data_IF_704112868236
#
_entry.id   IF_704112868236
#
_cell.length_a   1.000
_cell.length_b   1.000
_cell.length_c   1.000
_cell.angle_alpha   90.00
_cell.angle_beta   90.00
_cell.angle_gamma   90.00
#
_symmetry.space_group_name_H-M   'P 1'
#
loop_
_entity.id
_entity.type
_entity.pdbx_description
1 polymer ?
#
# COMPACT_ATOMS: atom_id res chain seq x y z
N UNK A 1 -49.65 -18.15 61.01
CA UNK A 1 -49.05 -18.72 60.31
C UNK A 1 -48.02 -16.95 59.88
N UNK A 2 -47.46 -16.08 60.54
CA UNK A 2 -46.94 -14.94 60.11
C UNK A 2 -45.21 -15.22 59.98
N UNK A 3 -45.37 -14.91 58.25
CA UNK A 3 -43.87 -14.45 57.52
C UNK A 3 -43.91 -13.12 58.07
N UNK A 4 -42.62 -13.04 58.72
CA UNK A 4 -42.16 -11.51 59.29
C UNK A 4 -41.42 -10.35 58.14
N UNK A 5 -41.79 -9.26 57.58
CA UNK A 5 -41.44 -8.01 57.00
C UNK A 5 -39.64 -8.01 56.48
N UNK A 6 -38.82 -8.98 57.27
CA UNK A 6 -37.88 -8.42 57.82
C UNK A 6 -37.37 -10.21 56.40
N UNK A 7 -37.80 -10.88 56.18
CA UNK A 7 -37.62 -11.85 54.91
C UNK A 7 -37.61 -11.54 53.81
N UNK A 8 -39.22 -10.33 53.19
CA UNK A 8 -39.02 -9.95 52.03
C UNK A 8 -38.45 -8.84 51.62
N UNK A 9 -38.27 -8.03 52.39
CA UNK A 9 -36.91 -6.84 52.16
C UNK A 9 -35.51 -7.28 52.12
N UNK A 10 -35.40 -8.73 51.91
CA UNK A 10 -33.70 -8.88 52.27
C UNK A 10 -33.72 -9.73 50.75
N UNK A 11 -34.92 -10.30 50.15
CA UNK A 11 -34.75 -10.96 49.16
C UNK A 11 -34.76 -10.21 48.28
N UNK A 12 -35.60 -8.65 48.40
CA UNK A 12 -35.90 -7.66 47.23
C UNK A 12 -34.45 -6.80 47.09
N UNK A 13 -33.40 -6.43 48.48
CA UNK A 13 -32.77 -6.09 48.49
C UNK A 13 -31.36 -7.02 47.66
N UNK A 14 -31.45 -8.38 47.81
CA UNK A 14 -30.47 -9.02 46.87
C UNK A 14 -30.70 -9.43 45.31
N UNK A 15 -31.99 -9.60 45.13
CA UNK A 15 -32.59 -9.16 43.48
C UNK A 15 -31.97 -8.28 42.99
N UNK A 16 -31.88 -6.66 43.67
CA UNK A 16 -31.57 -5.29 43.24
C UNK A 16 -30.14 -5.33 42.76
N UNK A 17 -29.32 -5.81 43.91
CA UNK A 17 -28.14 -6.37 43.98
C UNK A 17 -27.87 -7.27 42.68
N UNK A 18 -28.38 -7.96 42.47
CA UNK A 18 -27.46 -8.98 41.53
C UNK A 18 -28.07 -8.38 39.70
N UNK A 19 -29.57 -7.97 39.64
CA UNK A 19 -29.53 -6.98 38.50
C UNK A 19 -28.07 -6.00 38.22
N UNK A 20 -28.40 -4.73 39.54
CA UNK A 20 -27.00 -4.26 39.55
C UNK A 20 -25.52 -4.75 38.78
N UNK A 21 -25.17 -5.79 39.04
CA UNK A 21 -23.95 -6.40 38.95
C UNK A 21 -24.14 -6.89 37.46
N UNK A 22 -25.25 -7.10 37.10
CA UNK A 22 -25.20 -7.54 35.71
C UNK A 22 -25.15 -6.40 34.64
N UNK A 23 -25.28 -5.26 35.21
CA UNK A 23 -25.81 -3.97 34.45
C UNK A 23 -24.26 -3.45 34.13
N UNK A 24 -23.19 -3.74 35.02
CA UNK A 24 -21.73 -3.27 35.19
C UNK A 24 -21.28 -4.45 34.52
N UNK A 25 -21.25 -5.31 33.77
CA UNK A 25 -20.31 -6.07 32.96
C UNK A 25 -20.73 -5.57 31.62
N UNK A 26 -20.74 -4.69 31.01
CA UNK A 26 -20.88 -3.88 30.13
C UNK A 26 -19.68 -3.44 29.80
N UNK A 27 -18.41 -4.22 29.63
CA UNK A 27 -17.16 -3.41 29.47
C UNK A 27 -17.48 -3.14 28.13
N UNK A 28 -17.26 -1.96 28.05
CA UNK A 28 -17.20 -1.44 26.82
C UNK A 28 -16.04 -2.07 25.94
N UNK A 29 -15.91 -2.80 25.39
CA UNK A 29 -14.90 -3.47 24.34
C UNK A 29 -14.66 -2.20 23.67
N UNK A 30 -13.39 -0.98 24.40
CA UNK A 30 -13.00 -0.36 23.09
C UNK A 30 -12.28 -0.94 21.84
N UNK A 31 -12.99 -0.84 20.70
CA UNK A 31 -12.26 -1.26 19.50
C UNK A 31 -10.83 -0.62 19.43
N UNK A 32 -10.06 -1.51 19.49
CA UNK A 32 -8.58 -1.42 19.62
C UNK A 32 -8.56 -0.58 18.53
N UNK A 33 -7.81 0.70 18.86
CA UNK A 33 -7.22 1.70 17.45
C UNK A 33 -6.19 0.73 16.62
N UNK A 34 -7.19 0.52 15.00
CA UNK A 34 -5.99 0.08 13.88
C UNK A 34 -4.81 1.01 13.78
N UNK A 35 -3.51 0.65 13.16
CA UNK A 35 -2.45 1.43 13.00
C UNK A 35 -2.20 1.40 11.53
N UNK A 36 -2.26 1.67 10.73
CA UNK A 36 -1.92 1.99 9.06
C UNK A 36 -1.03 2.29 9.07
N UNK A 37 -0.02 2.07 8.32
CA UNK A 37 1.50 3.01 7.79
C UNK A 37 1.25 3.17 6.06
N UNK A 38 1.57 4.15 5.37
CA UNK A 38 1.22 4.82 4.21
C UNK A 38 2.52 5.32 3.88
N UNK A 39 2.34 5.71 2.96
CA UNK A 39 4.01 6.49 2.26
C UNK A 39 2.88 7.50 0.98
N UNK A 40 4.01 8.00 0.21
CA UNK A 40 3.78 9.44 -0.85
C UNK A 40 3.05 8.86 -2.03
N UNK A 41 3.47 7.74 -2.05
CA UNK A 41 2.74 6.97 -3.53
C UNK A 41 1.22 7.04 -3.72
N UNK A 42 0.77 8.23 -5.29
CA UNK A 42 -0.42 8.43 -4.91
C UNK A 42 -1.70 7.86 -4.83
N UNK A 43 -1.44 6.35 -4.98
CA UNK A 43 -2.46 5.67 -4.49
C UNK A 43 -2.88 5.61 -2.89
N UNK A 44 -2.18 5.49 -1.99
CA UNK A 44 -1.72 5.57 -0.94
C UNK A 44 -2.08 7.08 -0.28
N UNK A 45 -1.91 7.63 -1.01
CA UNK A 45 -2.04 9.68 -0.47
C UNK A 45 -3.60 9.48 -0.42
N UNK A 46 -4.31 8.70 -1.06
CA UNK A 46 -5.70 8.87 -1.43
C UNK A 46 -6.54 8.92 0.16
N UNK A 47 -6.04 7.88 0.70
CA UNK A 47 -6.65 7.15 1.95
C UNK A 47 -6.74 8.80 2.27
N UNK A 48 -5.55 10.29 2.52
CA UNK A 48 -6.37 11.30 3.34
C UNK A 48 -7.29 11.85 3.28
N UNK A 49 -7.85 11.64 1.92
CA UNK A 49 -9.29 12.38 1.49
C UNK A 49 -10.14 11.65 2.62
N UNK A 50 -10.15 10.81 3.33
CA UNK A 50 -11.29 9.61 4.22
C UNK A 50 -10.68 10.28 5.75
N UNK A 51 -8.88 10.78 5.92
CA UNK A 51 -8.35 10.81 7.36
C UNK A 51 -9.31 12.29 7.37
N UNK A 52 -9.24 13.26 6.27
CA UNK A 52 -9.38 14.59 6.23
C UNK A 52 -11.08 14.58 6.43
N UNK A 53 -11.71 14.52 5.73
CA UNK A 53 -13.31 14.06 5.86
C UNK A 53 -13.94 13.60 7.04
N UNK A 54 -13.12 12.82 7.73
CA UNK A 54 -13.63 11.88 8.92
C UNK A 54 -14.23 11.26 8.87
N UNK A 55 -14.12 10.35 7.97
CA UNK A 55 -15.01 9.30 7.51
C UNK A 55 -14.47 7.68 7.89
N UNK A 56 -13.55 7.63 8.93
CA UNK A 56 -13.48 6.43 9.45
C UNK A 56 -14.60 6.92 10.73
N UNK A 57 -14.50 7.84 11.45
CA UNK A 57 -15.23 7.97 12.64
C UNK A 57 -16.52 7.84 12.20
N UNK A 58 -17.16 8.36 10.77
CA UNK A 58 -18.50 7.99 10.71
C UNK A 58 -19.00 6.55 10.25
N UNK A 59 -17.92 5.70 9.80
CA UNK A 59 -17.72 4.26 9.88
C UNK A 59 -17.73 3.51 10.84
N UNK A 60 -17.69 4.17 12.49
CA UNK A 60 -17.57 3.78 13.54
C UNK A 60 -16.25 2.58 13.58
N UNK A 61 -15.45 3.08 13.12
CA UNK A 61 -13.75 2.48 13.10
C UNK A 61 -12.87 3.61 13.56
N UNK A 62 -12.15 3.27 14.72
CA UNK A 62 -10.68 4.09 15.10
C UNK A 62 -9.72 3.10 14.20
N UNK A 63 -9.15 4.43 13.70
CA UNK A 63 -7.90 4.22 13.11
C UNK A 63 -7.23 5.44 12.93
N UNK A 64 -5.83 4.89 12.74
CA UNK A 64 -4.50 6.01 12.58
C UNK A 64 -3.98 5.74 11.87
N UNK A 65 -3.78 6.72 11.09
CA UNK A 65 -2.76 6.45 9.94
C UNK A 65 -1.51 7.22 10.44
N UNK A 66 -0.36 6.07 9.82
CA UNK A 66 0.69 6.99 10.34
C UNK A 66 1.63 7.38 8.99
N UNK A 67 2.22 8.12 8.78
CA UNK A 67 2.62 8.64 8.08
C UNK A 67 4.40 8.32 7.35
N UNK A 68 5.16 7.61 6.61
CA UNK A 68 6.12 7.58 6.20
C UNK A 68 6.35 8.38 5.23
N UNK A 69 7.56 9.32 5.27
CA UNK A 69 8.10 10.19 3.98
C UNK A 69 9.30 8.89 3.12
N UNK A 70 9.55 7.77 3.77
CA UNK A 70 10.46 6.85 3.52
C UNK A 70 10.13 5.39 3.78
N UNK A 71 9.45 4.81 2.48
CA UNK A 71 8.74 3.92 2.28
C UNK A 71 8.63 2.30 2.77
N UNK A 72 10.39 1.92 2.84
CA UNK A 72 11.27 1.07 3.78
C UNK A 72 11.20 1.12 4.82
N UNK A 73 11.19 2.41 5.57
CA UNK A 73 10.81 2.42 6.93
C UNK A 73 9.52 2.07 7.48
N UNK A 74 8.78 2.43 6.31
CA UNK A 74 7.23 2.07 6.64
C UNK A 74 6.97 0.20 6.53
N UNK A 75 7.62 -0.28 5.62
CA UNK A 75 7.81 -1.66 5.87
C UNK A 75 8.41 -2.36 7.08
N UNK A 76 9.51 -1.93 7.17
CA UNK A 76 10.30 -2.08 8.78
C UNK A 76 9.89 -2.02 10.36
N UNK A 77 8.52 -0.85 10.16
CA UNK A 77 7.60 -0.63 11.30
C UNK A 77 6.62 -2.11 11.31
N UNK A 78 6.03 -1.80 10.50
CA UNK A 78 5.51 -3.33 10.10
C UNK A 78 5.96 -4.74 10.55
N UNK A 79 7.20 -4.65 9.79
CA UNK A 79 8.00 -5.48 10.67
C UNK A 79 7.90 -5.95 11.89
N UNK A 80 8.78 -5.06 12.13
CA UNK A 80 8.93 -4.82 13.66
C UNK A 80 7.49 -4.70 14.94
N UNK A 81 6.17 -5.23 13.98
CA UNK A 81 4.87 -4.99 14.35
C UNK A 81 4.06 -3.60 15.35
N UNK A 82 4.44 -2.74 14.96
CA UNK A 82 4.36 -1.31 15.54
C UNK A 82 2.84 -0.64 14.42
N UNK A 83 2.84 -1.45 13.33
CA UNK A 83 1.66 -1.46 13.03
C UNK A 83 0.75 -2.72 12.52
N UNK A 84 -0.55 -2.48 12.24
CA UNK A 84 -1.65 -3.36 12.54
C UNK A 84 -1.56 -3.99 10.73
N UNK A 85 -1.93 -2.65 10.09
CA UNK A 85 -2.02 -2.68 8.17
C UNK A 85 -0.94 -1.76 8.14
N UNK A 86 -0.86 -1.55 6.45
CA UNK A 86 -0.02 -1.12 5.82
C UNK A 86 -0.11 -0.95 4.36
N UNK A 87 -0.12 -0.12 3.38
CA UNK A 87 0.01 -0.18 1.95
C UNK A 87 1.30 -0.35 1.20
N UNK A 88 1.52 -1.74 0.33
CA UNK A 88 2.56 -1.83 -0.02
C UNK A 88 2.21 -2.43 -1.98
N UNK A 89 3.24 -2.73 -2.24
CA UNK A 89 2.99 -3.92 -3.56
C UNK A 89 2.76 -4.95 -2.91
N UNK A 90 2.21 -5.71 -4.08
CA UNK A 90 1.68 -6.94 -3.74
C UNK A 90 3.26 -7.75 -3.85
N UNK A 91 3.99 -7.45 -4.58
CA UNK A 91 5.63 -7.98 -4.53
C UNK A 91 6.21 -7.56 -3.25
N UNK A 92 6.15 -6.61 -3.07
CA UNK A 92 6.89 -6.18 -1.52
C UNK A 92 6.39 -6.98 0.20
N UNK A 93 4.86 -7.38 -0.39
CA UNK A 93 4.00 -8.07 0.85
C UNK A 93 5.09 -8.88 0.64
N UNK A 94 5.43 -10.13 -0.55
CA UNK A 94 5.50 -10.90 -0.37
C UNK A 94 7.47 -11.04 0.36
N UNK A 95 7.97 -9.83 0.03
CA UNK A 95 9.03 -9.73 0.09
C UNK A 95 9.19 -9.78 1.78
N UNK A 96 8.25 -9.29 2.42
CA UNK A 96 8.09 -8.78 4.02
C UNK A 96 8.32 -9.92 4.85
N UNK A 97 6.89 -10.35 3.70
CA UNK A 97 6.55 -11.76 4.64
C UNK A 97 7.49 -13.01 4.85
N UNK A 98 8.19 -13.09 3.48
CA UNK A 98 9.51 -14.15 3.20
C UNK A 98 10.32 -13.95 4.37
N UNK A 99 10.73 -12.65 5.10
CA UNK A 99 11.26 -12.42 6.01
C UNK A 99 10.76 -12.35 7.78
N UNK A 100 9.37 -12.84 7.45
CA UNK A 100 8.93 -13.33 8.96
C UNK A 100 8.04 -12.55 9.25
N UNK A 101 7.80 -10.98 8.38
CA UNK A 101 6.50 -10.06 8.75
C UNK A 101 5.41 -10.65 7.99
N UNK A 102 4.59 -11.82 8.25
CA UNK A 102 3.41 -12.99 8.18
C UNK A 102 2.51 -11.66 7.61
N UNK A 103 1.69 -11.70 6.48
CA UNK A 103 0.71 -10.43 6.20
C UNK A 103 -0.01 -10.93 5.55
N UNK A 104 -1.36 -10.40 5.68
CA UNK A 104 -2.70 -11.34 4.10
C UNK A 104 -2.91 -9.54 3.63
N UNK A 105 -3.05 -9.57 2.20
CA UNK A 105 -3.68 -8.96 1.14
C UNK A 105 -4.97 -8.77 1.34
N UNK A 106 -5.71 -7.51 1.72
CA UNK A 106 -7.16 -7.93 2.33
C UNK A 106 -8.10 -6.85 0.90
N UNK A 107 -7.31 -5.91 0.55
CA UNK A 107 -7.92 -5.06 -0.13
C UNK A 107 -6.57 -4.69 -1.68
N UNK A 108 -7.17 -4.37 -2.53
CA UNK A 108 -6.44 -4.06 -3.93
C UNK A 108 -7.20 -2.41 -4.28
N UNK A 109 -6.01 -2.11 -4.07
CA UNK A 109 -5.99 -0.37 -3.80
C UNK A 109 -5.92 0.39 -5.14
N UNK A 110 -5.24 0.03 -6.30
CA UNK A 110 -4.40 0.46 -7.09
C UNK A 110 -3.66 -0.37 -8.01
N UNK A 111 -3.25 0.04 -9.03
CA UNK A 111 -2.13 -0.39 -9.87
C UNK A 111 -1.02 0.79 -10.22
N UNK A 112 -0.14 1.17 -10.67
CA UNK A 112 0.49 1.94 -11.31
C UNK A 112 0.63 1.48 -13.13
N UNK A 113 0.27 2.54 -13.66
CA UNK A 113 -0.10 2.87 -15.32
C UNK A 113 1.08 4.07 -15.71
N UNK A 114 2.25 4.56 -15.49
CA UNK A 114 3.50 5.05 -15.96
C UNK A 114 3.94 6.12 -14.56
N UNK A 115 3.57 6.02 -13.69
CA UNK A 115 3.66 6.63 -12.62
C UNK A 115 5.51 6.15 -12.21
N UNK A 116 5.67 5.25 -11.92
CA UNK A 116 6.95 4.42 -11.22
C UNK A 116 7.74 4.24 -12.98
N UNK A 117 8.74 4.58 -13.43
CA UNK A 117 10.12 5.27 -13.77
C UNK A 117 11.21 4.50 -14.08
N UNK A 118 11.76 4.52 -14.95
CA UNK A 118 13.13 4.45 -15.14
C UNK A 118 13.61 5.55 -15.84
N UNK A 119 14.11 6.85 -14.97
CA UNK A 119 14.84 7.73 -15.76
C UNK A 119 16.27 7.92 -15.93
N UNK A 120 16.22 8.44 -16.95
CA UNK A 120 17.69 8.50 -17.10
C UNK A 120 18.03 9.84 -17.97
N UNK A 121 19.72 10.37 -17.50
CA UNK A 121 19.94 11.42 -18.26
C UNK A 121 20.38 11.65 -19.57
N UNK A 122 20.37 13.10 -19.94
CA UNK A 122 20.60 13.59 -21.10
C UNK A 122 21.76 12.48 -21.73
N UNK A 123 21.18 12.10 -23.20
CA UNK A 123 22.20 11.34 -24.05
C UNK A 123 21.83 9.66 -23.60
N UNK A 124 21.21 9.26 -22.56
CA UNK A 124 20.42 7.97 -22.69
C UNK A 124 19.30 7.88 -23.09
N UNK A 125 18.69 6.69 -24.25
CA UNK A 125 17.88 7.20 -25.21
C UNK A 125 17.13 5.50 -24.83
N UNK A 126 17.56 4.26 -24.32
CA UNK A 126 17.33 3.24 -24.49
C UNK A 126 17.79 2.59 -22.68
N UNK A 127 17.08 1.13 -22.49
CA UNK A 127 17.17 0.41 -21.61
C UNK A 127 18.77 -0.07 -22.22
N UNK A 128 18.73 -0.45 -23.47
CA UNK A 128 20.32 -0.50 -24.00
C UNK A 128 21.67 0.33 -23.44
N UNK A 129 21.01 1.01 -23.52
CA UNK A 129 22.33 2.46 -23.28
C UNK A 129 22.93 2.61 -22.38
N UNK A 130 22.32 1.71 -20.91
CA UNK A 130 22.57 1.79 -19.87
C UNK A 130 23.35 0.61 -19.34
N UNK A 131 23.95 -0.06 -20.54
CA UNK A 131 25.34 -1.39 -20.72
C UNK A 131 26.19 -0.72 -19.99
N UNK A 132 26.59 -1.12 -18.65
CA UNK A 132 28.08 -1.08 -18.17
C UNK A 132 27.92 0.60 -17.28
N UNK A 133 26.40 1.16 -17.03
CA UNK A 133 26.56 2.40 -16.54
C UNK A 133 25.63 1.73 -14.55
N UNK A 134 26.18 2.76 -13.85
CA UNK A 134 25.55 2.96 -13.08
C UNK A 134 23.71 3.49 -13.00
N UNK A 135 23.23 2.18 -12.20
CA UNK A 135 21.78 2.60 -11.39
C UNK A 135 21.06 2.72 -10.53
N UNK A 136 20.93 3.99 -9.46
CA UNK A 136 20.03 4.13 -8.43
C UNK A 136 18.75 3.95 -8.28
N UNK A 137 18.35 2.56 -7.54
CA UNK A 137 16.82 2.18 -7.02
C UNK A 137 17.26 1.51 -5.56
N UNK A 138 16.06 1.11 -5.13
CA UNK A 138 15.80 0.58 -3.71
C UNK A 138 15.82 -0.75 -4.36
N UNK A 139 17.11 -1.87 -3.86
CA UNK A 139 17.34 -3.04 -4.17
C UNK A 139 16.02 -3.78 -2.81
N UNK A 140 15.52 -5.08 -3.79
CA UNK A 140 14.98 -6.22 -3.32
C UNK A 140 13.47 -5.54 -3.07
N UNK A 141 12.88 -4.31 -3.52
CA UNK A 141 11.69 -3.57 -3.75
C UNK A 141 10.53 -3.02 -5.24
N UNK A 142 10.04 -2.72 -5.40
CA UNK A 142 9.17 -2.56 -6.32
C UNK A 142 9.87 -2.18 -7.66
N UNK A 143 11.03 -1.10 -7.29
CA UNK A 143 11.90 -0.28 -8.33
C UNK A 143 12.93 -1.43 -8.78
N UNK A 144 13.38 -2.51 -7.91
CA UNK A 144 13.95 -3.62 -8.29
C UNK A 144 13.48 -4.79 -9.46
N UNK A 145 12.13 -5.12 -9.09
CA UNK A 145 11.02 -5.78 -9.97
C UNK A 145 10.51 -5.19 -10.99
N UNK A 146 10.34 -3.87 -11.06
CA UNK A 146 10.16 -3.36 -12.59
C UNK A 146 11.62 -2.97 -13.11
N UNK A 147 12.59 -2.79 -12.92
CA UNK A 147 13.76 -2.56 -13.56
C UNK A 147 13.76 -3.68 -14.31
N UNK A 148 14.08 -5.20 -13.04
CA UNK A 148 14.85 -6.46 -13.57
C UNK A 148 13.90 -6.93 -15.13
N UNK A 149 12.48 -6.49 -14.95
CA UNK A 149 11.42 -6.76 -15.87
C UNK A 149 11.55 -5.94 -17.26
N UNK A 150 12.37 -4.87 -16.76
CA UNK A 150 12.40 -3.47 -17.97
C UNK A 150 13.72 -4.24 -18.75
N UNK A 151 14.85 -4.71 -17.71
CA UNK A 151 15.86 -5.00 -18.68
C UNK A 151 15.81 -6.60 -19.25
N UNK A 152 14.72 -7.67 -18.61
CA UNK A 152 14.30 -8.80 -19.15
C UNK A 152 13.76 -8.91 -20.71
N UNK A 153 12.90 -7.66 -20.76
CA UNK A 153 11.88 -7.23 -22.32
C UNK A 153 13.27 -5.99 -23.20
N UNK A 154 14.15 -5.75 -22.49
CA UNK A 154 15.44 -5.31 -23.54
C UNK A 154 16.56 -6.46 -24.13
N UNK A 155 16.20 -7.65 -23.27
CA UNK A 155 17.62 -8.90 -23.51
C UNK A 155 19.21 -8.86 -23.02
N UNK A 156 18.58 -7.73 -21.76
CA UNK A 156 19.88 -7.50 -21.06
C UNK A 156 19.56 -8.49 -19.45
N UNK A 157 20.45 -8.57 -19.02
CA UNK A 157 20.50 -9.03 -17.24
C UNK A 157 20.82 -8.02 -16.67
N UNK A 158 20.38 -8.27 -15.17
CA UNK A 158 21.09 -6.99 -14.18
C UNK A 158 22.33 -7.27 -14.32
N UNK A 159 23.68 -8.31 -14.41
CA UNK A 159 24.76 -8.02 -14.76
C UNK A 159 25.28 -7.11 -15.81
N UNK A 160 25.06 -6.73 -16.83
CA UNK A 160 25.07 -5.76 -17.59
C UNK A 160 25.24 -4.31 -17.24
N UNK A 161 24.71 -4.05 -16.02
CA UNK A 161 24.57 -2.48 -15.24
C UNK A 161 25.04 -2.71 -14.37
N UNK A 162 25.37 -1.57 -13.18
CA UNK A 162 25.84 -1.64 -12.12
C UNK A 162 24.85 -0.73 -10.97
N UNK A 163 23.97 -1.43 -9.97
CA UNK A 163 22.98 -1.49 -9.10
C UNK A 163 23.77 -0.18 -7.95
N UNK A 164 23.01 0.76 -8.00
CA UNK A 164 23.39 1.43 -6.34
C UNK A 164 22.31 1.45 -5.63
N UNK A 165 22.18 0.67 -4.57
CA UNK A 165 21.32 0.89 -3.28
C UNK A 165 20.92 2.50 -3.28
N UNK A 166 19.75 2.95 -3.40
CA UNK A 166 19.34 4.00 -3.34
C UNK A 166 17.92 4.20 -2.78
N UNK A 167 17.50 4.73 -1.50
CA UNK A 167 16.24 5.25 -1.43
C UNK A 167 15.09 5.82 -2.15
N UNK A 168 13.87 5.41 -2.67
CA UNK A 168 13.69 6.44 -3.83
C UNK A 168 13.31 7.90 -3.44
N UNK A 169 13.30 8.07 -2.35
CA UNK A 169 13.19 9.52 -2.08
C UNK A 169 14.84 10.08 -2.28
N UNK A 170 15.49 9.59 -1.95
CA UNK A 170 16.72 10.09 -2.60
C UNK A 170 16.96 10.21 -3.99
N UNK A 171 16.54 8.99 -4.68
CA UNK A 171 16.95 8.97 -5.72
C UNK A 171 16.76 10.79 -7.19
N UNK A 172 16.26 11.49 -6.63
CA UNK A 172 15.79 12.33 -7.96
C UNK A 172 16.88 13.26 -7.08
N UNK A 173 18.36 13.77 -5.81
CA UNK A 173 19.76 13.67 -6.00
C UNK A 173 20.63 12.92 -6.32
N UNK A 174 20.13 11.60 -6.17
CA UNK A 174 21.27 10.52 -6.75
C UNK A 174 21.53 10.90 -8.05
N UNK A 175 20.54 10.82 -8.91
CA UNK A 175 20.46 11.15 -10.46
C UNK A 175 21.01 12.95 -10.67
N UNK A 176 21.13 13.69 -10.23
CA UNK A 176 21.73 14.60 -10.22
C UNK A 176 23.77 14.60 -10.40
N UNK A 177 23.68 13.56 -9.12
CA UNK A 177 25.23 13.55 -8.91
C UNK A 177 25.61 12.75 -10.52
N UNK A 178 27.43 12.92 -10.43
CA UNK A 178 27.72 12.72 -11.76
C UNK A 178 28.17 11.07 -12.17
N UNK A 179 27.79 10.37 -10.92
CA UNK A 179 28.31 9.00 -10.55
C UNK A 179 26.85 8.16 -11.42
N UNK A 180 25.51 8.43 -10.98
CA UNK A 180 24.58 7.95 -11.32
C UNK A 180 24.31 8.25 -13.12
N UNK A 181 23.55 7.32 -13.79
CA UNK A 181 23.40 7.02 -15.11
C UNK A 181 21.60 7.15 -15.56
N UNK A 182 20.90 6.58 -14.34
CA UNK A 182 19.44 6.54 -14.39
C UNK A 182 19.31 6.11 -13.25
N UNK A 183 17.91 6.38 -12.62
CA UNK A 183 17.27 5.91 -11.32
C UNK A 183 15.77 5.07 -11.32
N UNK A 184 15.22 4.32 -11.26
CA UNK A 184 14.02 3.86 -10.66
C UNK A 184 13.49 4.36 -9.91
N UNK A 185 12.28 4.84 -9.49
CA UNK A 185 11.57 5.44 -8.75
C UNK A 185 9.77 6.13 -9.17
N UNK A 186 9.08 5.98 -8.36
CA UNK A 186 7.59 6.20 -8.06
C UNK A 186 7.76 7.78 -8.36
N UNK A 187 6.57 8.49 -8.40
CA UNK A 187 5.79 9.74 -8.62
C UNK A 187 5.73 9.78 -6.86
N UNK A 188 5.76 10.97 -6.04
CA UNK A 188 6.47 12.21 -6.96
C UNK A 188 8.14 11.85 -7.14
N UNK A 189 8.48 11.28 -6.46
CA UNK A 189 10.20 11.23 -6.77
C UNK A 189 10.72 11.16 -8.22
N UNK A 190 9.68 10.56 -8.95
CA UNK A 190 10.48 9.90 -10.65
C UNK A 190 10.21 11.91 -11.17
N UNK A 191 9.04 12.33 -11.02
CA UNK A 191 8.74 13.85 -11.56
C UNK A 191 10.11 14.50 -11.00
N UNK A 192 10.29 14.61 -9.28
CA UNK A 192 11.17 15.34 -9.25
C UNK A 192 12.37 15.40 -9.67
N UNK A 193 12.86 13.88 -10.40
CA UNK A 193 14.11 13.57 -10.74
C UNK A 193 14.00 14.59 -12.13
N UNK A 194 12.66 14.42 -12.90
CA UNK A 194 12.93 14.96 -14.33
C UNK A 194 13.10 16.83 -14.56
N UNK A 195 12.08 16.64 -13.10
CA UNK A 195 12.52 18.08 -13.05
C UNK A 195 13.84 19.23 -12.81
N UNK A 196 14.31 18.29 -11.85
CA UNK A 196 16.13 18.38 -11.55
C UNK A 196 17.23 18.41 -12.51
N UNK A 197 16.87 17.31 -13.42
CA UNK A 197 18.08 16.91 -14.14
C UNK A 197 17.47 17.61 -15.48
N UNK A 198 17.97 18.71 -16.27
CA UNK A 198 17.07 19.46 -17.25
C UNK A 198 17.23 18.13 -18.53
N UNK A 199 16.52 17.82 -19.35
CA UNK A 199 17.33 16.80 -20.42
C UNK A 199 16.83 15.27 -20.28
N UNK A 200 16.99 14.60 -18.62
CA UNK A 200 16.41 13.62 -18.25
C UNK A 200 14.89 13.08 -18.56
N UNK A 201 14.70 11.85 -19.31
CA UNK A 201 14.08 10.98 -19.60
C UNK A 201 13.40 9.87 -18.84
N UNK A 202 12.25 9.76 -18.61
CA UNK A 202 11.98 8.38 -18.62
C UNK A 202 11.84 7.79 -20.08
N UNK A 203 12.53 6.59 -19.64
CA UNK A 203 12.97 5.68 -21.28
C UNK A 203 12.43 4.05 -20.56
N UNK A 204 12.11 3.97 -19.44
CA UNK A 204 10.68 2.93 -19.93
C UNK A 204 9.92 3.13 -18.35
N UNK A 205 8.33 2.94 -18.34
CA UNK A 205 7.45 2.84 -17.30
C UNK A 205 6.75 1.78 -16.78
N UNK A 206 6.12 1.72 -15.93
CA UNK A 206 5.17 0.34 -15.20
C UNK A 206 3.73 0.59 -16.05
N UNK A 207 3.25 1.55 -17.54
CA UNK A 207 3.04 1.37 -17.93
C UNK A 207 2.93 0.16 -19.44
N UNK A 208 4.74 -0.03 -19.89
CA UNK A 208 4.91 -0.82 -20.48
C UNK A 208 4.66 -2.80 -19.98
N UNK A 209 4.38 -2.55 -18.64
CA UNK A 209 3.85 -3.73 -17.90
C UNK A 209 2.49 -3.90 -17.27
N UNK A 210 1.54 -3.17 -17.97
CA UNK A 210 0.15 -3.18 -16.89
C UNK A 210 -0.29 -4.32 -16.00
N UNK A 211 -0.15 -4.06 -14.49
CA UNK A 211 -0.95 -4.93 -13.84
C UNK A 211 0.69 -5.96 -12.87
N UNK A 212 1.53 -5.46 -13.40
CA UNK A 212 2.76 -6.01 -13.15
C UNK A 212 3.26 -5.46 -11.65
N UNK A 213 2.45 -4.14 -11.16
CA UNK A 213 2.73 -3.39 -9.47
C UNK A 213 1.21 -3.08 -9.06
N UNK A 214 0.64 -4.02 -8.37
CA UNK A 214 -0.69 -3.68 -8.22
C UNK A 214 0.09 -3.18 -6.30
N UNK A 215 -1.02 -2.51 -5.79
CA UNK A 215 -1.06 -2.09 -4.46
C UNK A 215 -2.10 -2.49 -3.53
N UNK A 216 -1.56 -2.69 -2.56
CA UNK A 216 -2.66 -3.59 -2.08
C UNK A 216 -2.60 -2.92 -0.25
N UNK A 217 -3.90 -3.37 0.36
CA UNK A 217 -3.51 -3.23 1.69
C UNK A 217 -3.59 -4.41 2.29
N UNK A 218 -2.29 -4.99 2.81
CA UNK A 218 -1.90 -5.98 4.08
C UNK A 218 -1.96 -5.66 5.13
N UNK A 219 -2.08 -6.51 5.95
CA UNK A 219 -2.77 -6.86 7.53
C UNK A 219 -2.14 -8.10 7.96
N UNK A 220 -1.48 -7.44 9.56
CA UNK A 220 -1.26 -8.70 10.26
C UNK A 220 -1.99 -9.76 10.51
N UNK A 221 -1.83 -11.00 10.68
CA UNK A 221 -2.79 -12.26 11.14
C UNK A 221 -3.28 -12.18 12.45
N UNK A 222 -2.33 -11.46 13.34
CA UNK A 222 -3.36 -11.57 14.76
C UNK A 222 -4.11 -9.83 14.43
N UNK A 223 -4.09 -8.93 13.62
CA UNK A 223 -4.58 -7.83 13.67
C UNK A 223 -6.17 -7.98 12.75
N UNK A 224 -5.99 -9.51 12.02
CA UNK A 224 -7.40 -9.69 11.25
C UNK A 224 -7.90 -10.31 11.95
N UNK A 225 -7.56 -11.50 12.75
CA UNK A 225 -8.23 -12.15 13.33
C UNK A 225 -8.99 -11.31 14.56
N UNK A 226 -8.62 -10.43 15.31
CA UNK A 226 -9.03 -9.57 16.64
C UNK A 226 -9.91 -8.46 15.63
N UNK A 227 -9.80 -8.05 14.69
CA UNK A 227 -10.48 -6.67 14.11
C UNK A 227 -11.39 -6.96 13.21
N UNK A 228 -11.72 -7.98 12.29
CA UNK A 228 -12.01 -8.27 11.13
C UNK A 228 -13.30 -7.44 11.12
N UNK A 229 -14.11 -7.27 11.59
CA UNK A 229 -15.11 -6.23 11.32
C UNK A 229 -14.90 -4.61 11.48
N UNK A 230 -13.68 -4.46 11.99
CA UNK A 230 -13.32 -2.99 11.78
C UNK A 230 -12.65 -3.07 10.62
N UNK A 231 -11.63 -4.22 9.81
CA UNK A 231 -10.95 -4.26 8.91
C UNK A 231 -12.32 -3.93 7.51
N UNK A 232 -13.52 -4.95 7.56
CA UNK A 232 -14.55 -4.86 6.86
C UNK A 232 -14.40 -3.22 6.79
N UNK A 233 -14.64 -2.50 7.71
CA UNK A 233 -15.49 -1.27 7.53
C UNK A 233 -14.38 -0.35 6.99
N UNK A 234 -13.23 -0.51 7.33
CA UNK A 234 -12.15 0.22 6.88
C UNK A 234 -12.19 -0.01 5.06
N UNK A 235 -12.24 -1.15 4.35
CA UNK A 235 -12.68 -1.26 2.67
C UNK A 235 -13.76 -1.00 2.20
N UNK A 236 -14.48 -0.82 3.28
CA UNK A 236 -15.73 0.13 3.10
C UNK A 236 -15.57 1.75 2.56
N UNK A 237 -14.35 2.19 3.43
CA UNK A 237 -14.21 3.98 3.26
C UNK A 237 -13.37 3.75 2.52
N UNK A 238 -12.55 3.01 1.48
CA UNK A 238 -11.87 2.89 1.08
C UNK A 238 -12.79 2.75 -0.42
N UNK A 239 -13.58 2.17 -0.85
CA UNK A 239 -14.70 2.40 -1.63
C UNK A 239 -15.68 3.74 -1.95
N UNK A 240 -15.65 4.49 -0.63
CA UNK A 240 -16.26 5.89 -1.21
C UNK A 240 -14.97 6.56 -0.88
N UNK A 241 -13.42 6.70 -0.33
CA UNK A 241 -12.46 7.46 -1.37
C UNK A 241 -12.22 7.19 -2.45
N UNK A 242 -12.56 6.20 -3.36
CA UNK A 242 -12.38 5.65 -4.79
C UNK A 242 -13.37 6.57 -5.51
N UNK A 243 -14.49 6.69 -5.34
CA UNK A 243 -15.26 7.08 -6.00
C UNK A 243 -15.46 8.51 -5.71
N UNK A 244 -15.20 8.96 -4.43
CA UNK A 244 -14.90 10.36 -4.19
C UNK A 244 -13.84 11.00 -5.78
N UNK A 245 -12.68 10.59 -5.70
CA UNK A 245 -11.16 11.03 -5.65
C UNK A 245 -11.89 11.02 -7.63
N UNK A 246 -12.56 9.37 -8.08
CA UNK A 246 -13.19 9.58 -9.60
C UNK A 246 -14.04 10.53 -9.84
N UNK A 247 -14.90 11.04 -9.32
CA UNK A 247 -16.04 11.76 -9.44
C UNK A 247 -15.55 13.13 -9.52
N UNK A 248 -16.27 13.71 -11.09
CA UNK A 248 -15.29 14.61 -11.42
C UNK A 248 -15.94 16.13 -10.62
N UNK A 249 -16.98 15.76 -9.91
CA UNK A 249 -17.28 16.43 -9.11
C UNK A 249 -16.75 17.02 -7.61
N UNK A 250 -16.44 16.36 -7.38
CA UNK A 250 -15.73 16.09 -6.46
C UNK A 250 -13.83 15.98 -6.14
N UNK A 251 -13.28 15.61 -7.31
CA UNK A 251 -11.93 15.46 -7.62
C UNK A 251 -11.12 16.85 -7.46
N UNK A 252 -11.25 17.89 -7.77
CA UNK A 252 -10.74 19.14 -7.03
C UNK A 252 -10.17 19.28 -5.69
N UNK A 253 -11.56 18.57 -4.90
CA UNK A 253 -11.45 18.95 -3.52
C UNK A 253 -10.68 17.32 -3.32
N UNK A 254 -10.80 16.65 -3.81
CA UNK A 254 -9.35 15.25 -3.35
C UNK A 254 -8.04 15.50 -3.45
N UNK A 255 -7.75 16.31 -5.30
CA UNK A 255 -6.38 16.69 -5.56
C UNK A 255 -6.17 17.75 -4.57
N UNK A 256 -6.79 18.44 -3.81
CA UNK A 256 -6.50 19.06 -2.77
C UNK A 256 -6.09 18.57 -1.65
N UNK A 257 -6.59 17.94 -1.03
CA UNK A 257 -6.16 17.21 0.21
C UNK A 257 -4.87 16.54 0.21
N UNK A 258 -4.89 15.56 -1.06
CA UNK A 258 -3.65 14.46 -1.42
C UNK A 258 -2.47 15.55 -1.84
N UNK A 259 -2.49 16.52 -2.50
CA UNK A 259 -1.52 17.40 -2.87
C UNK A 259 -0.84 18.35 -1.35
N UNK A 260 -1.66 18.78 -0.93
CA UNK A 260 -1.43 19.27 0.48
C UNK A 260 -0.62 18.28 1.39
N UNK A 261 -1.41 16.41 1.55
CA UNK A 261 -0.29 16.01 2.27
C UNK A 261 1.14 16.03 1.67
N UNK A 262 1.31 15.78 -0.11
CA UNK A 262 2.83 15.38 -0.33
C UNK A 262 3.43 16.77 -0.42
N UNK A 263 2.75 18.15 0.43
CA UNK A 263 3.35 19.55 0.00
C UNK A 263 3.76 20.05 -1.48
N UNK A 264 3.00 19.26 -2.12
CA UNK A 264 3.09 19.88 -3.51
C UNK A 264 1.28 20.92 -3.95
N UNK A 265 1.42 21.29 -5.16
CA UNK A 265 0.08 21.98 -5.68
C UNK A 265 -0.56 20.66 -6.47
N UNK A 266 -1.90 21.31 -6.62
CA UNK A 266 -3.08 20.27 -7.33
C UNK A 266 -2.66 20.34 -8.59
N UNK A 267 -2.16 21.12 -8.90
CA UNK A 267 -1.69 21.38 -10.68
C UNK A 267 -0.53 20.41 -10.63
N UNK A 268 0.80 20.50 -10.22
CA UNK A 268 1.64 18.95 -10.01
C UNK A 268 1.13 17.97 -9.73
N UNK A 269 0.63 17.76 -8.50
CA UNK A 269 -0.50 16.48 -8.07
C UNK A 269 -1.08 15.80 -9.35
N UNK A 270 -2.14 16.47 -9.41
CA UNK A 270 -3.38 16.44 -10.74
C UNK A 270 -3.09 15.12 -11.98
N UNK A 271 -1.83 15.02 -12.36
CA UNK A 271 -0.86 14.46 -13.11
C UNK A 271 -0.59 12.74 -12.71
N UNK A 272 -0.54 12.78 -11.40
CA UNK A 272 -0.17 11.36 -10.68
C UNK A 272 -1.32 10.61 -11.11
N UNK A 273 -2.79 11.17 -10.48
CA UNK A 273 -3.81 10.56 -10.99
C UNK A 273 -4.04 9.58 -12.30
N UNK A 274 -3.50 10.02 -13.33
CA UNK A 274 -3.30 9.45 -14.68
C UNK A 274 -2.58 8.62 -14.82
N UNK A 275 -1.69 8.10 -14.10
CA UNK A 275 -0.75 7.07 -13.92
C UNK A 275 -1.39 6.13 -12.77
N UNK A 276 -2.02 6.38 -12.22
CA UNK A 276 -2.36 5.38 -10.59
C UNK A 276 -4.04 5.14 -10.84
N UNK A 277 -4.25 4.03 -11.16
CA UNK A 277 -5.42 3.26 -11.65
C UNK A 277 -6.00 2.90 -10.26
N UNK A 278 -6.57 3.85 -9.58
CA UNK A 278 -7.20 3.41 -8.15
C UNK A 278 -8.48 2.16 -8.41
N UNK A 279 -9.20 1.15 -7.77
CA UNK A 279 -10.01 0.73 -7.70
C UNK A 279 -10.53 0.81 -6.64
N UNK A 280 -12.41 1.04 -6.53
CA UNK A 280 -12.91 0.61 -6.12
C UNK A 280 -13.39 -0.68 -5.59
N UNK A 281 -14.49 -1.30 -5.10
CA UNK A 281 -15.12 -2.78 -4.44
C UNK A 281 -15.20 -3.14 -5.87
N UNK A 282 -16.06 -2.73 -6.16
CA UNK A 282 -17.12 -3.66 -7.70
C UNK A 282 -15.38 -4.08 -9.30
N UNK A 283 -15.06 -2.66 -8.97
CA UNK A 283 -13.99 -3.25 -10.12
C UNK A 283 -12.53 -3.76 -9.64
N UNK A 284 -12.32 -3.77 -8.62
CA UNK A 284 -11.29 -4.57 -7.60
C UNK A 284 -11.71 -6.24 -7.93
N UNK A 285 -13.12 -6.28 -7.37
CA UNK A 285 -13.85 -7.49 -7.72
C UNK A 285 -13.36 -8.22 -8.93
N UNK A 286 -12.89 -7.70 -9.92
CA UNK A 286 -13.12 -8.28 -11.30
C UNK A 286 -11.78 -8.50 -11.65
N UNK A 287 -10.32 -8.08 -10.65
CA UNK A 287 -9.27 -8.04 -10.54
C UNK A 287 -8.67 -8.89 -9.65
N UNK A 288 -9.59 -9.51 -8.47
CA UNK A 288 -8.76 -10.04 -7.37
C UNK A 288 -9.66 -11.83 -6.95
N UNK A 289 -9.34 -12.30 -8.34
CA UNK A 289 -9.59 -13.36 -8.83
C UNK A 289 -8.52 -14.53 -9.35
N UNK A 290 -8.54 -15.56 -9.06
CA UNK A 290 -7.43 -16.72 -8.89
C UNK A 290 -7.42 -16.57 -10.73
N UNK A 291 -6.01 -16.64 -11.13
CA UNK A 291 -6.20 -16.71 -12.49
C UNK A 291 -4.39 -16.52 -12.60
N UNK A 292 -3.78 -16.74 -14.25
CA UNK A 292 -2.62 -16.61 -14.41
C UNK A 292 -2.64 -14.98 -15.08
N UNK A 293 -0.97 -14.48 -14.62
CA UNK A 293 -0.97 -13.37 -15.68
C UNK A 293 -1.14 -12.32 -15.12
N UNK A 294 -1.02 -10.88 -15.45
CA UNK A 294 -1.01 -9.79 -15.37
C UNK A 294 -2.80 -8.81 -15.15
N UNK A 295 -3.56 -9.35 -15.46
CA UNK A 295 -4.56 -8.63 -15.55
C UNK A 295 -5.61 -9.65 -13.80
N UNK A 296 -4.41 -10.39 -13.19
CA UNK A 296 -5.23 -10.92 -11.72
C UNK A 296 -4.58 -10.56 -10.79
N UNK A 297 -4.66 -10.18 -10.11
CA UNK A 297 -3.97 -10.17 -8.81
C UNK A 297 -3.33 -10.87 -8.21
N UNK A 298 -3.55 -12.47 -8.40
CA UNK A 298 -3.09 -13.53 -8.20
C UNK A 298 -2.24 -13.83 -9.34
N UNK A 299 -2.59 -13.84 -10.38
CA UNK A 299 -1.39 -14.44 -11.32
C UNK A 299 -0.12 -12.88 -11.00
N UNK A 300 -0.37 -11.75 -10.90
CA UNK A 300 0.84 -10.70 -11.13
C UNK A 300 1.55 -11.07 -9.43
N UNK A 301 0.86 -11.67 -8.63
CA UNK A 301 1.58 -11.72 -7.54
C UNK A 301 2.84 -13.00 -7.46
N UNK A 302 1.93 -14.26 -8.73
CA UNK A 302 2.77 -15.23 -8.76
C UNK A 302 4.00 -14.92 -9.68
N UNK A 303 3.88 -13.72 -10.71
CA UNK A 303 4.91 -13.43 -11.50
C UNK A 303 6.28 -12.29 -10.01
N UNK A 304 5.19 -11.85 -9.51
CA UNK A 304 6.63 -10.95 -8.35
C UNK A 304 6.92 -12.00 -7.60
N UNK A 305 6.39 -13.32 -6.94
CA UNK A 305 7.53 -14.30 -6.50
C UNK A 305 7.93 -14.79 -7.07
N UNK A 306 7.72 -15.77 -8.67
CA UNK A 306 8.83 -15.89 -9.26
C UNK A 306 9.93 -15.19 -9.63
N UNK A 307 9.75 -13.51 -9.82
CA UNK A 307 10.97 -12.97 -9.63
C UNK A 307 11.78 -12.95 -8.63
N UNK A 308 11.28 -12.66 -7.53
CA UNK A 308 12.09 -12.55 -6.43
C UNK A 308 12.66 -13.68 -5.63
N UNK A 309 12.44 -14.86 -6.21
CA UNK A 309 13.26 -16.18 -6.07
C UNK A 309 13.86 -16.21 -6.56
N UNK A 310 13.99 -16.20 -9.03
CA UNK A 310 14.61 -16.08 -9.47
C UNK A 310 16.06 -15.16 -9.12
N UNK A 311 15.84 -13.60 -8.66
CA UNK A 311 16.76 -12.92 -8.25
C UNK A 311 17.33 -12.90 -6.84
N UNK A 312 17.19 -13.87 -5.83
CA UNK A 312 17.45 -14.50 -4.68
C UNK A 312 17.25 -13.22 -3.72
N UNK A 313 15.94 -12.31 -3.95
CA UNK A 313 15.45 -11.71 -2.94
C UNK A 313 15.43 -12.81 -1.70
N UNK A 314 14.32 -13.90 -1.38
CA UNK A 314 14.29 -14.52 -1.27
C UNK A 314 14.25 -16.34 -1.35
N UNK A 315 14.66 -16.99 -1.07
CA UNK A 315 14.94 -18.83 -1.38
C UNK A 315 13.45 -19.58 -2.05
N UNK A 316 12.75 -19.15 -1.08
CA UNK A 316 11.11 -20.29 -1.01
C UNK A 316 10.20 -19.63 -1.33
N UNK A 317 9.68 -19.81 -2.14
CA UNK A 317 8.56 -18.92 -3.22
C UNK A 317 6.98 -19.06 -1.68
N UNK A 318 6.31 -18.26 -1.80
CA UNK A 318 5.32 -17.41 -0.91
C UNK A 318 4.32 -18.56 -1.05
N UNK A 319 3.02 -18.67 -0.36
CA UNK A 319 2.18 -19.40 -1.05
C UNK A 319 0.86 -18.15 -1.38
N UNK A 320 0.61 -18.11 -2.10
CA UNK A 320 -0.06 -16.78 -2.88
C UNK A 320 -1.47 -16.94 -2.42
N UNK A 321 -2.41 -18.26 -2.27
CA UNK A 321 -3.51 -18.21 -2.09
C UNK A 321 -4.17 -18.02 -0.33
N UNK A 322 -2.33 -18.06 0.72
CA UNK A 322 -2.83 -17.19 1.73
C UNK A 322 -2.08 -16.03 1.87
N UNK A 323 -1.96 -16.09 1.16
CA UNK A 323 -1.39 -14.13 0.53
C UNK A 323 -2.58 -13.41 0.50
N UNK A 324 -3.66 -14.03 0.22
CA UNK A 324 -4.57 -12.67 -0.80
C UNK A 324 -5.83 -13.39 0.03
N UNK A 325 -6.45 -12.71 1.13
CA UNK A 325 -7.75 -12.46 1.38
C UNK A 325 -9.19 -12.25 0.88
N UNK A 326 -9.74 -12.50 -0.06
CA UNK A 326 -10.76 -11.59 -0.97
C UNK A 326 -12.27 -11.89 -0.08
N UNK A 327 -12.45 -11.91 0.84
CA UNK A 327 -13.30 -12.50 1.87
C UNK A 327 -13.66 -11.01 2.87
N UNK A 328 -12.33 -9.82 2.76
CA UNK A 328 -12.77 -8.82 3.86
C UNK A 328 -13.37 -7.78 2.83
N UNK A 329 -13.10 -7.38 1.70
CA UNK A 329 -12.91 -6.59 1.37
C UNK A 329 -14.61 -6.91 -0.33
N UNK A 330 -14.48 -8.14 -0.49
CA UNK A 330 -15.05 -8.57 -2.30
C UNK A 330 -16.23 -10.00 -2.01
N UNK A 331 -16.78 -9.89 -0.97
CA UNK A 331 -17.77 -10.64 -0.28
C UNK A 331 -19.43 -10.28 -0.92
#
# INVERSE_FOLDING_TARGET
MQLTQSNLIKHLVSISLFIFACLVSMSSYSAQQLKIGYSDWPGYVAWQVAIDKGWFKEAGVDVKFEWFADYSASLEAFSAGKLDGITLTNGDSLVIASGGAKNTMILLLDYSDGNDMVVAKPGIKSLKDLKGKKVGLEVGFVEHLLFLKALEQAGMKESDVTIVNTKTNETPQALESNDISAIVAWQPSSGEALKRVPGAKAIYTSANVPGLLYDVLSVSPTSLASNKASWVKVTQVWNKVVNYVNDTKTQADAVKIMSARTGLTPEVYLPFLKGTRLFNIADGKKVVVKGDGLKSLYGSTKIADGFNVKYEVYKTPENIDKAIDPSIAYK
#
